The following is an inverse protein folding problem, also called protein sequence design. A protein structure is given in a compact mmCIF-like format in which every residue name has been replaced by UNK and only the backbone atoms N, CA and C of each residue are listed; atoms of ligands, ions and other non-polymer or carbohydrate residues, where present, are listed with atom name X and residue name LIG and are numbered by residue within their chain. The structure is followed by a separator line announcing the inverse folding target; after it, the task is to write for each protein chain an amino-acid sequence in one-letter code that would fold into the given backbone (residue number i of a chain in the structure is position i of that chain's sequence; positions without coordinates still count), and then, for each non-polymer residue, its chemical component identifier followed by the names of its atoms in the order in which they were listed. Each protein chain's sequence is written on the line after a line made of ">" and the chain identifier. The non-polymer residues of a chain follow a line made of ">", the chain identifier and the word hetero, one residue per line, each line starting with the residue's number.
data_IF_742685237942
#
_entry.id   IF_742685237942
#
_cell.length_a   1.000
_cell.length_b   1.000
_cell.length_c   1.000
_cell.angle_alpha   90.00
_cell.angle_beta   90.00
_cell.angle_gamma   90.00
#
_symmetry.space_group_name_H-M   'P 1'
#
loop_
_entity.id
_entity.type
_entity.pdbx_description
1 polymer ?
#
# COMPACT_ATOMS: atom_id res chain seq x y z
N UNK A 1 -6.46 -29.94 15.55
CA UNK A 1 -7.72 -29.77 16.34
C UNK A 1 -8.98 -30.60 15.93
N UNK A 2 -9.34 -30.27 14.51
CA UNK A 2 -10.49 -31.10 14.10
C UNK A 2 -10.00 -32.59 14.26
N UNK A 3 -8.94 -33.44 14.06
CA UNK A 3 -9.11 -34.65 14.16
C UNK A 3 -9.42 -35.50 15.61
N UNK A 4 -8.66 -34.39 16.61
CA UNK A 4 -8.72 -34.59 18.17
C UNK A 4 -9.99 -34.93 18.64
N UNK A 5 -11.10 -33.46 18.35
CA UNK A 5 -12.20 -33.67 18.29
C UNK A 5 -12.72 -34.94 18.02
N UNK A 6 -12.44 -35.52 16.49
CA UNK A 6 -12.90 -36.66 16.14
C UNK A 6 -12.83 -37.89 17.13
N UNK A 7 -11.45 -38.04 17.28
CA UNK A 7 -10.96 -39.24 18.73
C UNK A 7 -11.42 -39.09 19.83
N UNK A 8 -11.71 -37.80 20.40
CA UNK A 8 -12.31 -37.77 21.35
C UNK A 8 -14.06 -38.29 20.67
N UNK A 9 -14.13 -38.24 20.15
CA UNK A 9 -16.24 -38.41 20.19
C UNK A 9 -16.92 -37.55 19.82
N UNK A 10 -16.52 -36.31 19.97
CA UNK A 10 -17.01 -35.19 20.61
C UNK A 10 -17.80 -34.08 19.13
N UNK A 11 -18.96 -33.69 19.23
CA UNK A 11 -19.71 -33.05 18.48
C UNK A 11 -19.32 -31.80 18.79
N UNK A 12 -19.05 -30.80 17.63
CA UNK A 12 -18.88 -29.17 18.00
C UNK A 12 -20.72 -28.71 17.61
N UNK A 13 -20.84 -28.13 18.63
CA UNK A 13 -22.22 -27.15 18.54
C UNK A 13 -21.96 -25.93 17.93
N UNK A 14 -21.69 -25.04 18.64
CA UNK A 14 -20.67 -23.96 17.95
C UNK A 14 -19.57 -23.65 18.67
N UNK A 15 -18.80 -22.55 17.28
CA UNK A 15 -17.81 -21.58 17.56
C UNK A 15 -18.14 -20.09 17.86
N UNK A 16 -17.48 -19.37 19.15
CA UNK A 16 -17.58 -17.81 19.46
C UNK A 16 -16.57 -17.08 19.37
N UNK A 17 -15.70 -16.29 18.96
CA UNK A 17 -15.19 -15.15 19.00
C UNK A 17 -15.79 -14.30 20.37
N UNK A 18 -15.35 -14.15 21.40
CA UNK A 18 -16.29 -13.92 22.27
C UNK A 18 -15.71 -12.40 22.86
N UNK A 19 -14.20 -12.23 22.56
CA UNK A 19 -13.25 -11.24 23.59
C UNK A 19 -12.64 -10.50 22.83
N UNK A 20 -12.25 -9.35 22.50
CA UNK A 20 -10.84 -8.77 21.93
C UNK A 20 -10.21 -7.93 23.72
N UNK A 21 -9.20 -8.19 23.82
CA UNK A 21 -8.28 -7.52 24.54
C UNK A 21 -7.09 -6.77 24.60
N UNK A 22 -6.93 -5.77 23.84
CA UNK A 22 -5.87 -4.78 23.11
C UNK A 22 -5.85 -5.18 21.82
N UNK A 23 -4.86 -6.03 20.85
CA UNK A 23 -4.97 -6.46 19.56
C UNK A 23 -5.11 -7.62 19.78
N UNK A 24 -5.46 -8.60 21.07
CA UNK A 24 -5.90 -10.32 20.90
C UNK A 24 -7.06 -10.37 20.99
N UNK A 25 -8.02 -11.39 20.10
CA UNK A 25 -8.79 -11.83 20.13
C UNK A 25 -8.89 -12.91 20.97
N UNK A 26 -9.74 -13.22 21.56
CA UNK A 26 -9.99 -14.43 22.54
C UNK A 26 -11.36 -15.70 21.82
N UNK A 27 -11.02 -17.02 21.49
CA UNK A 27 -12.84 -17.36 20.80
C UNK A 27 -12.45 -18.83 21.77
N UNK A 28 -13.80 -19.59 21.80
CA UNK A 28 -14.05 -20.74 23.11
C UNK A 28 -15.24 -21.36 21.73
N UNK A 29 -14.89 -22.71 21.80
CA UNK A 29 -15.07 -23.63 21.32
C UNK A 29 -16.44 -24.53 22.03
N UNK A 30 -17.22 -24.64 22.04
CA UNK A 30 -18.49 -25.43 22.33
C UNK A 30 -18.81 -26.80 21.86
N UNK A 31 -18.65 -27.96 22.33
CA UNK A 31 -18.63 -29.40 22.55
C UNK A 31 -19.77 -29.95 23.23
N UNK A 32 -19.92 -31.23 22.33
CA UNK A 32 -20.78 -31.93 23.60
C UNK A 32 -20.27 -33.89 22.86
N UNK A 33 -20.56 -34.22 24.33
CA UNK A 33 -19.86 -36.06 23.72
C UNK A 33 -20.60 -36.94 22.98
N UNK A 34 -19.98 -37.31 22.04
CA UNK A 34 -21.02 -38.38 21.00
C UNK A 34 -20.55 -39.74 21.07
N UNK A 35 -21.68 -39.97 22.33
CA UNK A 35 -21.54 -41.61 22.48
C UNK A 35 -22.76 -41.87 23.57
N UNK A 36 -22.89 -43.31 23.03
CA UNK A 36 -23.95 -44.24 23.48
C UNK A 36 -24.16 -44.38 25.41
N UNK A 37 -22.69 -43.99 25.66
CA UNK A 37 -23.15 -43.93 27.47
C UNK A 37 -24.24 -42.69 27.86
N UNK A 38 -25.09 -42.52 26.86
CA UNK A 38 -26.47 -41.28 27.76
C UNK A 38 -27.01 -42.39 28.79
N UNK A 39 -26.53 -42.74 29.72
CA UNK A 39 -27.19 -42.78 31.32
C UNK A 39 -27.88 -41.93 31.58
N UNK A 40 -29.28 -41.86 32.08
CA UNK A 40 -30.23 -40.74 32.08
C UNK A 40 -30.05 -39.70 33.07
N UNK A 41 -28.73 -39.34 34.15
CA UNK A 41 -28.58 -38.55 34.51
C UNK A 41 -27.25 -37.53 34.33
N UNK A 42 -26.55 -37.99 32.86
CA UNK A 42 -25.87 -36.88 32.64
C UNK A 42 -26.36 -35.95 31.14
N UNK A 43 -27.05 -34.98 31.82
CA UNK A 43 -27.58 -34.02 31.07
C UNK A 43 -26.89 -33.63 30.16
N UNK A 44 -26.39 -33.75 28.90
CA UNK A 44 -25.39 -33.24 27.82
C UNK A 44 -24.79 -32.14 28.00
N UNK A 45 -23.24 -32.68 29.04
CA UNK A 45 -22.41 -31.12 29.66
C UNK A 45 -21.59 -30.77 28.27
N UNK A 46 -22.20 -29.58 28.12
CA UNK A 46 -21.41 -28.49 26.96
C UNK A 46 -20.21 -28.51 27.78
N UNK A 47 -18.95 -28.89 26.85
CA UNK A 47 -17.82 -28.20 26.69
C UNK A 47 -17.59 -27.53 26.43
N UNK A 48 -16.71 -26.41 27.07
CA UNK A 48 -16.39 -25.33 26.41
C UNK A 48 -14.63 -25.19 26.67
N UNK A 49 -13.71 -25.44 25.45
CA UNK A 49 -12.49 -25.04 25.41
C UNK A 49 -12.07 -23.72 24.64
N UNK A 50 -11.22 -22.75 25.35
CA UNK A 50 -10.85 -21.65 24.98
C UNK A 50 -10.11 -22.06 23.75
N UNK A 51 -9.43 -21.35 22.70
CA UNK A 51 -9.39 -21.40 20.96
C UNK A 51 -8.70 -19.90 21.00
N UNK A 52 -7.65 -20.15 20.42
CA UNK A 52 -7.44 -18.74 19.26
C UNK A 52 -8.10 -18.90 18.25
N UNK A 53 -8.16 -17.47 17.83
CA UNK A 53 -9.37 -17.24 17.24
C UNK A 53 -9.22 -18.19 15.13
N UNK A 54 -8.08 -18.12 15.34
CA UNK A 54 -7.59 -18.79 14.05
C UNK A 54 -7.56 -20.47 14.06
N UNK A 55 -7.60 -20.99 14.98
CA UNK A 55 -7.81 -22.66 15.20
C UNK A 55 -9.63 -22.69 15.48
N UNK A 56 -10.08 -22.04 16.13
CA UNK A 56 -11.58 -21.85 15.71
C UNK A 56 -11.83 -21.65 14.70
N UNK A 57 -11.75 -20.35 13.96
CA UNK A 57 -12.08 -20.38 12.22
C UNK A 57 -11.75 -22.07 11.70
N UNK A 58 -10.61 -22.65 11.94
CA UNK A 58 -10.08 -23.34 11.00
C UNK A 58 -11.07 -24.90 11.47
N UNK A 59 -11.49 -24.50 12.87
CA UNK A 59 -12.59 -25.73 12.97
C UNK A 59 -13.87 -25.83 12.91
N UNK A 60 -14.21 -24.53 12.43
CA UNK A 60 -15.28 -24.34 12.15
C UNK A 60 -16.01 -24.56 10.42
N UNK A 61 -14.77 -24.32 9.70
CA UNK A 61 -15.01 -24.66 8.89
C UNK A 61 -14.97 -26.11 8.55
N UNK A 62 -13.85 -27.00 8.87
CA UNK A 62 -13.67 -28.16 8.61
C UNK A 62 -14.86 -29.06 8.98
N UNK A 63 -15.39 -29.00 10.26
CA UNK A 63 -16.47 -29.40 10.95
C UNK A 63 -17.81 -29.20 10.38
N UNK A 64 -17.68 -27.62 9.72
CA UNK A 64 -18.98 -27.19 9.51
C UNK A 64 -20.30 -26.76 10.50
N UNK A 65 -19.41 -26.30 11.81
CA UNK A 65 -19.64 -26.09 12.21
C UNK A 65 -20.28 -24.25 12.41
N UNK A 66 -21.19 -23.74 13.05
CA UNK A 66 -22.12 -22.38 13.02
C UNK A 66 -20.66 -21.25 13.77
N UNK A 67 -20.49 -20.21 13.60
CA UNK A 67 -19.56 -19.29 13.90
C UNK A 67 -20.24 -18.25 14.12
N UNK A 68 -20.12 -17.90 15.49
CA UNK A 68 -20.86 -16.42 15.66
C UNK A 68 -19.68 -15.54 16.53
N UNK A 69 -19.82 -14.19 16.12
CA UNK A 69 -19.03 -13.34 16.80
C UNK A 69 -19.59 -12.49 18.21
N UNK A 70 -19.19 -11.81 18.96
CA UNK A 70 -19.88 -11.30 20.16
C UNK A 70 -19.94 -9.93 19.34
N UNK A 71 -21.21 -9.61 19.90
CA UNK A 71 -21.48 -7.51 19.53
C UNK A 71 -20.83 -6.94 19.97
N UNK A 72 -20.03 -6.97 21.00
CA UNK A 72 -19.42 -5.61 21.35
C UNK A 72 -17.69 -6.27 20.48
N UNK A 73 -17.26 -7.52 20.28
CA UNK A 73 -16.38 -7.39 19.33
C UNK A 73 -16.49 -6.80 18.03
N UNK A 74 -17.85 -7.09 17.18
CA UNK A 74 -18.25 -6.81 16.43
C UNK A 74 -18.75 -4.98 16.66
N UNK A 75 -19.01 -4.76 17.18
CA UNK A 75 -18.81 -3.24 17.29
C UNK A 75 -17.76 -2.71 17.56
N UNK A 76 -16.93 -3.11 18.29
CA UNK A 76 -15.47 -2.53 18.25
C UNK A 76 -14.50 -2.60 17.41
N UNK A 77 -14.59 -3.35 16.43
CA UNK A 77 -13.70 -3.94 15.60
C UNK A 77 -14.19 -3.82 13.83
N UNK A 78 -15.58 -4.15 14.23
CA UNK A 78 -16.52 -4.70 12.86
C UNK A 78 -15.90 -3.65 11.92
N UNK A 79 -15.89 -3.46 10.32
CA UNK A 79 -16.04 -3.07 9.40
C UNK A 79 -17.33 -3.28 8.48
N UNK A 80 -17.86 -2.29 8.13
CA UNK A 80 -18.93 -2.63 7.37
C UNK A 80 -18.43 -3.21 6.30
N UNK A 81 -19.18 -3.99 5.39
CA UNK A 81 -18.88 -4.87 4.11
C UNK A 81 -18.92 -3.89 2.76
N UNK A 82 -19.29 -2.55 3.24
CA UNK A 82 -19.03 -1.58 1.68
C UNK A 82 -17.46 -1.55 2.04
N UNK A 83 -17.09 -1.26 1.16
CA UNK A 83 -15.75 -0.78 1.24
C UNK A 83 -15.09 0.72 2.04
N UNK A 84 -13.85 1.47 2.34
CA UNK A 84 -13.84 3.02 2.62
C UNK A 84 -15.25 3.31 2.40
N UNK A 85 -16.08 3.61 2.83
CA UNK A 85 -17.82 4.41 2.81
C UNK A 85 -16.70 6.10 1.77
N UNK A 86 -17.26 5.98 0.97
CA UNK A 86 -17.02 6.93 -0.16
C UNK A 86 -17.15 8.65 0.57
N UNK A 87 -15.85 8.84 0.98
CA UNK A 87 -16.24 10.30 2.04
C UNK A 87 -16.99 11.07 1.32
N UNK A 88 -18.01 11.63 2.35
CA UNK A 88 -18.83 12.60 2.06
C UNK A 88 -18.61 13.35 0.55
N UNK A 89 -19.22 13.34 -0.61
CA UNK A 89 -18.89 13.76 -2.00
C UNK A 89 -19.23 15.24 -1.69
N UNK A 90 -18.91 16.33 -0.55
CA UNK A 90 -19.47 17.29 -0.62
C UNK A 90 -18.64 18.53 -0.77
N UNK A 91 -17.37 18.04 -1.76
CA UNK A 91 -16.47 18.26 -2.59
C UNK A 91 -16.72 19.00 -3.44
N UNK A 92 -16.68 20.03 -4.04
CA UNK A 92 -16.60 20.35 -5.26
C UNK A 92 -16.23 19.93 -6.39
N UNK A 93 -16.11 19.68 -7.31
CA UNK A 93 -15.45 19.58 -8.27
C UNK A 93 -14.16 20.61 -8.39
N UNK A 94 -13.87 21.50 -8.11
CA UNK A 94 -12.45 22.71 -7.88
C UNK A 94 -11.75 22.39 -6.65
N UNK A 95 -12.44 21.74 -5.41
CA UNK A 95 -11.53 21.22 -4.57
C UNK A 95 -10.97 19.46 -4.71
N UNK A 96 -11.45 18.84 -5.20
CA UNK A 96 -11.20 17.94 -5.98
C UNK A 96 -10.34 17.82 -6.52
N UNK A 97 -9.88 18.64 -7.87
CA UNK A 97 -8.99 19.02 -8.77
C UNK A 97 -7.67 19.46 -7.96
N UNK A 98 -7.96 20.59 -6.85
CA UNK A 98 -6.98 21.58 -5.90
C UNK A 98 -6.24 19.98 -5.02
N UNK A 99 -6.67 19.06 -4.75
CA UNK A 99 -6.35 18.33 -3.53
C UNK A 99 -5.79 16.96 -4.30
N UNK A 100 -5.98 17.12 -5.57
CA UNK A 100 -5.75 15.92 -6.30
C UNK A 100 -4.25 16.64 -7.27
N UNK A 101 -3.87 17.60 -7.39
CA UNK A 101 -2.96 18.83 -7.78
C UNK A 101 -2.17 19.08 -6.57
N UNK A 102 -2.15 19.21 -5.65
CA UNK A 102 -1.17 19.22 -4.12
C UNK A 102 -0.71 17.85 -3.95
N UNK A 103 -1.62 16.91 -4.36
CA UNK A 103 -0.81 15.49 -3.39
C UNK A 103 0.21 15.37 -4.90
N UNK A 104 -0.38 15.24 -6.31
CA UNK A 104 0.61 15.01 -7.24
C UNK A 104 1.92 15.74 -7.21
N UNK A 105 1.98 17.30 -6.59
CA UNK A 105 2.85 17.93 -6.94
C UNK A 105 3.59 17.44 -5.22
N UNK A 106 3.14 16.69 -4.64
CA UNK A 106 4.64 16.15 -3.43
C UNK A 106 5.19 14.36 -4.33
N UNK A 107 5.01 14.11 -5.05
CA UNK A 107 5.75 13.70 -5.66
C UNK A 107 7.28 13.89 -5.86
N UNK A 108 8.04 13.19 -5.80
CA UNK A 108 9.50 12.98 -5.56
C UNK A 108 10.34 13.82 -7.09
N UNK A 109 9.86 13.52 -8.34
CA UNK A 109 10.27 13.26 -9.29
C UNK A 109 8.89 14.08 -10.22
N UNK A 110 8.53 14.95 -10.63
CA UNK A 110 7.99 15.73 -12.26
C UNK A 110 7.86 15.02 -12.96
N UNK A 111 9.03 14.98 -13.44
CA UNK A 111 9.58 13.67 -14.90
C UNK A 111 8.61 12.63 -15.11
N UNK A 112 8.81 11.86 -13.97
CA UNK A 112 8.05 10.75 -13.45
C UNK A 112 6.68 10.87 -13.99
N UNK A 113 5.84 12.11 -13.41
CA UNK A 113 4.31 12.21 -13.73
C UNK A 113 4.45 12.93 -15.16
N UNK A 114 4.77 13.44 -15.72
CA UNK A 114 5.02 13.60 -17.44
C UNK A 114 5.44 12.25 -18.16
N UNK A 115 5.97 11.71 -17.91
CA UNK A 115 6.26 10.34 -18.30
C UNK A 115 4.66 9.56 -18.50
N UNK A 116 4.19 9.90 -17.07
CA UNK A 116 2.81 8.46 -17.04
C UNK A 116 1.92 9.59 -18.40
N UNK A 117 1.74 10.81 -17.93
CA UNK A 117 1.18 11.73 -19.43
C UNK A 117 1.43 11.23 -20.70
N UNK A 118 2.99 11.33 -21.04
CA UNK A 118 3.02 10.63 -22.07
C UNK A 118 2.24 9.40 -22.61
N UNK A 119 2.31 8.41 -21.82
CA UNK A 119 2.32 7.33 -22.00
C UNK A 119 0.92 7.07 -22.04
N UNK A 120 -0.02 7.87 -21.13
CA UNK A 120 -1.21 7.93 -21.54
C UNK A 120 -1.86 8.61 -22.89
N UNK A 121 -1.74 9.83 -23.09
CA UNK A 121 -1.65 10.47 -24.54
C UNK A 121 -1.09 10.09 -25.79
N UNK A 122 0.03 8.72 -25.30
CA UNK A 122 -0.42 7.84 -26.78
C UNK A 122 -0.81 6.80 -26.78
N UNK A 123 -1.78 6.42 -25.74
CA UNK A 123 -2.40 5.07 -25.78
C UNK A 123 -3.97 6.24 -26.18
N UNK A 124 -4.47 7.48 -26.15
CA UNK A 124 -5.98 7.74 -26.58
C UNK A 124 -5.09 8.29 -28.02
N UNK A 125 -4.06 8.09 -28.45
CA UNK A 125 -3.87 8.60 -29.85
C UNK A 125 -3.92 10.23 -29.94
N UNK A 126 -3.56 10.73 -28.61
CA UNK A 126 -3.38 12.43 -28.39
C UNK A 126 -2.00 12.72 -29.17
N UNK A 127 -1.25 12.32 -30.24
CA UNK A 127 0.04 12.28 -30.72
C UNK A 127 0.56 13.88 -30.38
N UNK A 128 -0.42 14.69 -30.79
CA UNK A 128 0.23 16.11 -30.53
C UNK A 128 0.56 16.89 -29.11
N UNK A 129 -0.17 16.22 -28.08
CA UNK A 129 -0.32 16.66 -26.86
C UNK A 129 1.63 15.26 -26.02
N UNK A 130 1.37 14.35 -26.93
CA UNK A 130 2.35 13.53 -26.65
C UNK A 130 3.65 14.23 -26.77
N UNK A 131 3.62 14.96 -28.30
CA UNK A 131 4.60 15.58 -28.55
C UNK A 131 5.76 16.58 -27.63
N UNK A 132 3.96 17.84 -27.01
CA UNK A 132 4.46 18.34 -26.07
C UNK A 132 5.29 18.02 -24.77
N UNK A 133 4.72 16.98 -24.17
CA UNK A 133 4.97 16.36 -23.17
C UNK A 133 6.35 15.88 -23.27
N UNK A 134 6.68 15.52 -24.69
CA UNK A 134 8.47 14.96 -24.35
C UNK A 134 9.01 15.95 -24.54
N UNK A 135 8.50 17.49 -25.28
CA UNK A 135 9.58 18.30 -25.21
C UNK A 135 9.77 19.22 -23.51
N UNK A 136 9.06 19.05 -23.10
CA UNK A 136 8.90 19.32 -21.11
C UNK A 136 9.98 18.68 -20.51
N UNK A 137 9.51 16.91 -20.79
CA UNK A 137 10.35 16.04 -20.22
C UNK A 137 11.90 16.05 -20.51
N UNK A 138 11.93 16.63 -22.18
CA UNK A 138 13.45 16.69 -22.71
C UNK A 138 14.25 17.56 -21.87
N UNK A 139 13.19 19.19 -21.82
CA UNK A 139 13.67 20.21 -21.20
C UNK A 139 14.02 20.18 -19.82
N UNK A 140 13.30 19.25 -19.35
CA UNK A 140 13.54 18.75 -17.42
C UNK A 140 14.81 18.02 -17.72
N UNK A 141 14.89 17.22 -18.53
CA UNK A 141 16.37 16.56 -18.36
C UNK A 141 17.36 17.23 -18.44
N UNK A 142 17.30 18.23 -19.73
CA UNK A 142 18.41 19.52 -19.92
C UNK A 142 18.90 20.11 -18.46
N UNK A 143 17.83 20.22 -17.51
CA UNK A 143 17.68 20.93 -16.60
C UNK A 143 18.74 20.13 -14.98
N UNK A 144 18.51 19.28 -15.69
CA UNK A 144 19.32 18.26 -14.09
C UNK A 144 20.88 17.62 -14.27
N UNK A 145 21.69 18.45 -14.00
CA UNK A 145 23.11 17.90 -14.21
C UNK A 145 23.35 16.76 -13.98
N UNK A 146 22.85 16.06 -13.21
CA UNK A 146 23.07 14.88 -13.00
C UNK A 146 22.62 13.94 -14.10
N UNK A 147 21.47 14.43 -14.32
CA UNK A 147 20.56 13.61 -15.33
C UNK A 147 21.68 13.82 -17.13
N UNK A 148 22.09 14.52 -17.44
CA UNK A 148 22.93 14.64 -18.42
C UNK A 148 24.16 14.37 -17.87
N UNK A 149 24.98 14.32 -17.19
CA UNK A 149 26.28 13.28 -17.09
C UNK A 149 25.80 11.77 -17.00
N UNK A 150 24.88 11.35 -16.84
CA UNK A 150 24.58 10.07 -16.79
C UNK A 150 24.21 9.64 -18.33
N UNK A 151 23.37 10.39 -18.99
CA UNK A 151 23.27 10.35 -20.39
C UNK A 151 24.55 10.43 -21.04
N UNK A 152 25.13 11.57 -20.84
CA UNK A 152 26.30 11.51 -21.49
C UNK A 152 27.72 10.46 -21.26
N UNK A 153 27.22 9.85 -19.94
CA UNK A 153 27.88 8.26 -19.98
C UNK A 153 27.71 7.66 -20.50
N UNK A 154 26.73 7.02 -20.56
CA UNK A 154 25.77 6.04 -21.24
C UNK A 154 25.95 6.46 -23.26
N UNK A 155 25.71 7.18 -23.75
CA UNK A 155 26.45 7.32 -24.74
C UNK A 155 27.81 6.68 -25.13
N UNK A 156 28.56 8.02 -24.34
CA UNK A 156 29.93 7.57 -24.41
C UNK A 156 30.68 6.08 -24.26
N UNK A 157 29.78 5.11 -23.09
CA UNK A 157 30.22 3.73 -23.30
C UNK A 157 29.53 2.80 -24.30
N UNK A 158 28.36 3.17 -24.71
CA UNK A 158 27.90 2.85 -26.22
C UNK A 158 28.66 3.02 -27.50
N UNK A 159 29.23 3.87 -27.35
CA UNK A 159 30.51 4.42 -28.25
C UNK A 159 31.94 4.28 -28.40
N UNK A 160 32.08 3.21 -27.06
CA UNK A 160 33.41 2.82 -26.60
C UNK A 160 34.42 3.58 -26.34
N UNK A 161 33.92 5.02 -25.98
CA UNK A 161 34.94 6.23 -25.32
C UNK A 161 35.18 5.76 -24.26
N UNK A 162 35.90 4.89 -23.95
CA UNK A 162 35.84 4.73 -21.65
C UNK A 162 36.17 5.60 -21.19
N UNK A 163 37.48 6.92 -21.53
CA UNK A 163 38.31 7.58 -20.94
C UNK A 163 36.97 8.94 -20.64
N UNK A 164 36.35 9.30 -21.83
CA UNK A 164 34.76 10.35 -21.50
C UNK A 164 34.02 9.62 -20.79
N UNK A 165 34.01 8.46 -21.22
CA UNK A 165 32.63 7.69 -19.78
C UNK A 165 32.95 7.56 -18.22
N UNK A 166 34.41 7.45 -18.18
CA UNK A 166 34.87 7.51 -16.62
C UNK A 166 35.12 9.21 -16.12
N UNK A 167 35.62 10.26 -16.81
CA UNK A 167 35.45 11.65 -16.71
C UNK A 167 33.40 11.86 -16.44
N UNK A 168 32.78 11.33 -17.51
CA UNK A 168 30.96 11.48 -16.97
C UNK A 168 31.18 11.20 -15.58
N UNK A 169 31.38 9.86 -15.32
CA UNK A 169 31.17 9.08 -14.19
C UNK A 169 31.11 10.15 -12.70
N UNK A 170 32.79 10.08 -13.06
CA UNK A 170 33.42 10.96 -12.01
C UNK A 170 32.86 12.42 -12.05
N UNK A 171 32.42 12.88 -12.58
CA UNK A 171 31.29 13.82 -12.64
C UNK A 171 30.11 13.88 -11.77
N UNK A 172 29.28 12.93 -12.44
CA UNK A 172 28.00 12.57 -11.74
C UNK A 172 28.21 11.72 -10.05
N UNK A 173 29.46 11.32 -9.71
CA UNK A 173 29.53 11.29 -8.52
C UNK A 173 29.50 12.29 -7.62
N UNK A 174 30.00 13.59 -8.33
CA UNK A 174 30.37 14.77 -7.88
C UNK A 174 29.35 15.23 -7.55
N UNK A 175 28.21 15.47 -8.78
CA UNK A 175 26.65 16.03 -8.62
C UNK A 175 25.83 15.59 -7.49
N UNK A 176 26.21 14.08 -7.68
CA UNK A 176 25.24 13.41 -6.41
C UNK A 176 26.13 13.71 -5.11
N UNK A 177 27.03 13.59 -4.57
CA UNK A 177 28.00 14.27 -3.79
C UNK A 177 27.32 15.43 -3.35
N UNK A 178 27.31 16.54 -3.96
CA UNK A 178 26.84 17.54 -3.74
C UNK A 178 25.01 18.32 -3.54
N UNK A 179 24.38 17.08 -4.12
CA UNK A 179 23.18 16.86 -3.95
C UNK A 179 22.68 16.61 -2.66
N UNK A 180 23.52 15.01 -2.03
CA UNK A 180 23.74 14.54 -0.70
C UNK A 180 23.68 15.27 -0.15
N UNK A 181 24.75 16.24 0.51
CA UNK A 181 25.30 17.44 0.85
C UNK A 181 23.91 18.56 1.26
N UNK A 182 23.64 18.26 0.42
CA UNK A 182 22.57 19.69 0.18
C UNK A 182 21.28 19.58 0.83
N UNK A 183 20.43 17.78 0.18
CA UNK A 183 19.52 17.07 1.35
C UNK A 183 19.94 17.49 2.64
N UNK A 184 21.14 16.61 3.29
CA UNK A 184 21.14 17.19 4.29
C UNK A 184 21.42 17.88 5.23
N UNK A 185 21.39 19.20 4.75
CA UNK A 185 21.22 20.69 5.11
C UNK A 185 20.20 21.06 5.06
N UNK A 186 18.61 20.54 4.59
CA UNK A 186 17.51 20.58 4.27
C UNK A 186 17.35 21.87 3.36
N UNK A 187 18.52 22.06 2.69
CA UNK A 187 18.12 23.15 1.41
C UNK A 187 18.01 22.30 0.24
N UNK A 188 16.51 21.88 -0.58
CA UNK A 188 16.38 21.21 -1.63
C UNK A 188 16.88 22.16 -2.54
N UNK A 189 17.93 22.02 -3.30
CA UNK A 189 18.24 23.48 -4.58
C UNK A 189 17.23 23.15 -5.28
N UNK A 190 16.58 22.45 -5.78
CA UNK A 190 15.87 22.05 -6.75
C UNK A 190 14.46 22.70 -6.43
N UNK A 191 13.70 22.62 -4.95
CA UNK A 191 12.47 23.75 -4.92
C UNK A 191 12.46 24.79 -4.58
N UNK A 192 13.71 25.01 -4.35
CA UNK A 192 13.90 26.58 -4.48
C UNK A 192 14.37 27.32 -5.46
N UNK A 193 14.80 26.53 -6.42
CA UNK A 193 14.68 26.75 -8.46
C UNK A 193 13.43 26.94 -8.60
N UNK A 194 12.61 26.34 -8.29
CA UNK A 194 11.64 26.09 -9.01
C UNK A 194 10.45 27.62 -8.69
N UNK A 195 11.05 27.45 -6.92
CA UNK A 195 9.86 28.44 -6.48
C UNK A 195 10.13 29.81 -6.50
N UNK A 196 11.42 29.99 -7.08
CA UNK A 196 11.92 31.02 -7.54
C UNK A 196 11.61 31.58 -9.08
N UNK A 197 11.22 30.67 -10.00
CA UNK A 197 11.01 30.76 -11.29
C UNK A 197 9.42 30.90 -11.23
N UNK A 198 8.78 30.20 -10.56
CA UNK A 198 6.97 30.65 -10.49
C UNK A 198 6.64 31.58 -10.12
N UNK A 199 7.70 32.29 -9.08
CA UNK A 199 7.66 34.11 -9.01
C UNK A 199 7.53 34.60 -10.09
N UNK A 200 8.85 34.73 -10.89
CA UNK A 200 9.21 35.49 -12.07
C UNK A 200 8.21 34.98 -12.78
N UNK A 201 7.01 34.10 -13.28
CA UNK A 201 5.68 33.89 -14.55
C UNK A 201 4.73 34.63 -14.12
N UNK A 202 4.66 34.78 -12.63
CA UNK A 202 3.29 35.55 -12.17
C UNK A 202 3.61 37.28 -12.24
N UNK A 203 4.60 37.98 -12.77
CA UNK A 203 4.93 39.30 -13.04
C UNK A 203 4.47 39.53 -14.43
#
# INVERSE_FOLDING_TARGET
>A
MAELIRVLKCRVTKVCITEIRGMTYYARLYMIPSGNAATEKSKLQEIVMDMRPSDAVSVAIRVGAPLYVDKDVAKQMGRPASGPEPLPNNESHAQIVRSCREEAAKFVDPTTLYSLQLALAVAEERFADAAKLQGVIAEGYAQHPGARALVAMQAALQDGRFEEAARHRDELRRVRLIEFQASAVGLDPWEQRNQRRTETDAL
#
